data_IF_297712277349
#
_entry.id   IF_297712277349
#
_cell.length_a   1.000
_cell.length_b   1.000
_cell.length_c   1.000
_cell.angle_alpha   90.00
_cell.angle_beta   90.00
_cell.angle_gamma   90.00
#
_symmetry.space_group_name_H-M   'P 1'
#
loop_
_entity.id
_entity.type
_entity.pdbx_description
1 polymer ?
#
# COMPACT_ATOMS: atom_id res chain seq x y z
N UNK A 1 -10.70 -8.04 -11.34
CA UNK A 1 -10.86 -7.29 -10.30
C UNK A 1 -9.35 -7.07 -10.38
N UNK A 2 -9.15 -5.30 -10.40
CA UNK A 2 -7.88 -5.25 -10.03
C UNK A 2 -6.99 -5.92 -9.14
N UNK A 3 -7.88 -5.87 -7.79
CA UNK A 3 -7.44 -6.13 -6.29
C UNK A 3 -6.55 -7.37 -6.38
N UNK A 4 -7.08 -8.46 -7.41
CA UNK A 4 -6.35 -10.43 -7.69
C UNK A 4 -5.20 -9.88 -8.78
N UNK A 5 -5.24 -8.51 -9.37
CA UNK A 5 -3.90 -8.49 -10.58
C UNK A 5 -2.69 -7.87 -9.60
N UNK A 6 -1.53 -8.81 -10.31
CA UNK A 6 -0.05 -8.58 -9.75
C UNK A 6 0.44 -7.79 -10.36
N UNK A 7 1.22 -6.94 -10.11
CA UNK A 7 1.89 -5.72 -11.10
C UNK A 7 3.34 -6.06 -10.60
N UNK A 8 3.96 -6.82 -11.35
CA UNK A 8 5.42 -6.69 -11.24
C UNK A 8 5.98 -5.34 -12.20
N UNK A 9 6.93 -5.16 -11.65
CA UNK A 9 8.40 -4.32 -12.16
C UNK A 9 9.52 -4.33 -12.55
N UNK A 10 9.62 -3.74 -13.77
CA UNK A 10 10.98 -4.65 -14.39
C UNK A 10 11.94 -4.08 -13.36
N UNK A 11 11.98 -3.10 -12.92
CA UNK A 11 13.12 -2.10 -11.27
C UNK A 11 12.54 -1.22 -10.33
N UNK A 12 12.89 -1.23 -9.60
CA UNK A 12 12.43 -0.56 -8.38
C UNK A 12 13.70 0.30 -7.93
N UNK A 13 14.10 1.91 -7.91
CA UNK A 13 15.11 2.05 -6.97
C UNK A 13 14.49 3.54 -6.47
N UNK A 14 15.76 4.13 -6.02
CA UNK A 14 15.49 5.60 -5.13
C UNK A 14 14.59 6.44 -5.83
N UNK A 15 14.57 6.73 -7.50
CA UNK A 15 14.37 7.84 -8.29
C UNK A 15 12.83 7.29 -8.79
N UNK A 16 12.75 6.33 -9.31
CA UNK A 16 11.41 5.61 -9.13
C UNK A 16 10.46 5.48 -7.68
N UNK A 17 11.01 5.46 -7.14
CA UNK A 17 9.99 5.89 -5.56
C UNK A 17 9.81 7.44 -5.91
N UNK A 18 10.24 8.42 -5.86
CA UNK A 18 10.20 9.70 -5.64
C UNK A 18 8.73 9.17 -7.05
N UNK A 19 9.17 8.71 -8.00
CA UNK A 19 8.03 9.31 -9.47
C UNK A 19 7.19 8.61 -8.78
N UNK A 20 6.96 7.42 -8.13
CA UNK A 20 5.61 7.24 -7.63
C UNK A 20 4.65 7.63 -6.35
N UNK A 21 5.72 7.94 -5.39
CA UNK A 21 5.23 8.99 -4.43
C UNK A 21 5.00 10.59 -4.91
N UNK A 22 5.30 10.66 -5.76
CA UNK A 22 5.14 11.87 -6.40
C UNK A 22 3.70 12.31 -6.79
N UNK A 23 3.48 10.77 -7.89
CA UNK A 23 2.23 10.28 -8.16
C UNK A 23 0.98 10.22 -7.39
N UNK A 24 1.26 9.42 -5.97
CA UNK A 24 -0.10 9.23 -5.42
C UNK A 24 0.05 11.04 -4.72
N UNK A 25 0.70 11.86 -4.88
CA UNK A 25 0.73 13.53 -3.56
C UNK A 25 -0.26 13.80 -5.27
N UNK A 26 -0.35 13.98 -6.36
CA UNK A 26 -0.72 14.57 -7.45
C UNK A 26 -2.03 13.98 -7.46
N UNK A 27 -2.45 12.80 -6.93
CA UNK A 27 -3.83 12.05 -7.08
C UNK A 27 -4.56 12.88 -5.92
N UNK A 28 -3.85 12.61 -4.92
CA UNK A 28 -4.12 13.04 -3.30
C UNK A 28 -4.81 14.72 -3.74
N UNK A 29 -3.70 15.07 -4.35
CA UNK A 29 -4.14 16.67 -3.93
C UNK A 29 -5.38 16.93 -4.96
N UNK A 30 -5.66 16.60 -6.17
CA UNK A 30 -6.16 16.45 -7.21
C UNK A 30 -7.91 16.25 -6.73
N UNK A 31 -8.02 15.75 -5.43
CA UNK A 31 -9.33 14.79 -4.76
C UNK A 31 -9.28 15.07 -3.85
N UNK A 32 -7.91 16.37 -2.76
CA UNK A 32 -8.22 17.04 -1.68
C UNK A 32 -8.38 15.54 -0.66
N UNK A 33 -7.92 14.57 -1.10
CA UNK A 33 -7.79 13.49 0.08
C UNK A 33 -6.85 14.10 1.05
N UNK A 34 -7.17 13.97 2.14
CA UNK A 34 -6.74 13.62 3.98
C UNK A 34 -5.61 12.69 4.01
N UNK A 35 -4.59 12.22 3.15
CA UNK A 35 -3.88 11.08 3.69
C UNK A 35 -2.83 11.37 3.72
N UNK A 36 -1.85 10.09 4.17
CA UNK A 36 -0.61 9.97 4.33
C UNK A 36 0.11 9.05 3.52
N UNK A 37 1.08 9.19 2.78
CA UNK A 37 1.85 8.38 2.55
C UNK A 37 3.04 7.84 2.61
N UNK A 38 3.35 6.42 1.60
CA UNK A 38 4.31 6.34 2.52
C UNK A 38 5.02 4.98 1.13
N UNK A 39 6.48 4.99 1.04
CA UNK A 39 7.12 4.01 0.01
C UNK A 39 8.06 3.55 0.79
N UNK A 40 8.57 1.96 1.26
CA UNK A 40 9.26 1.33 1.55
C UNK A 40 10.09 0.07 0.59
N UNK A 41 11.49 0.39 0.36
CA UNK A 41 11.86 -0.98 0.31
C UNK A 41 12.61 -1.52 1.46
N UNK A 42 12.81 -2.50 1.77
CA UNK A 42 12.61 -3.28 2.99
C UNK A 42 12.47 -2.62 4.53
N UNK A 43 13.26 -2.22 5.75
CA UNK A 43 13.35 -1.00 6.46
C UNK A 43 13.20 0.29 5.63
N UNK A 44 13.71 0.64 4.98
CA UNK A 44 14.04 1.79 4.47
C UNK A 44 12.86 2.33 3.86
N UNK A 45 12.66 3.77 4.62
CA UNK A 45 11.92 4.45 3.92
C UNK A 45 12.30 4.98 2.74
N UNK A 46 11.49 5.06 1.53
CA UNK A 46 12.22 5.89 0.46
C UNK A 46 11.33 7.12 0.12
N UNK A 47 10.11 7.01 0.69
CA UNK A 47 9.29 8.41 0.05
C UNK A 47 8.53 8.58 1.34
N UNK A 48 8.20 9.93 2.04
CA UNK A 48 6.75 10.47 2.74
C UNK A 48 6.18 11.63 2.31
N UNK A 49 4.77 11.15 2.15
CA UNK A 49 4.27 12.96 2.63
C UNK A 49 2.85 12.76 3.60
N UNK A 50 2.83 13.58 3.85
CA UNK A 50 1.57 13.95 4.93
C UNK A 50 0.87 15.04 4.18
N UNK A 51 -0.63 14.89 3.55
CA UNK A 51 -1.58 15.58 3.31
C UNK A 51 -1.89 16.49 4.16
N UNK A 52 -2.91 17.62 3.75
CA UNK A 52 -3.77 18.15 4.60
C UNK A 52 -4.73 17.26 5.07
N UNK A 53 -5.10 17.48 6.53
CA UNK A 53 -6.53 16.48 6.72
C UNK A 53 -6.00 15.13 7.08
N UNK A 54 -4.66 15.28 7.25
CA UNK A 54 -4.00 13.90 7.95
C UNK A 54 -3.13 14.51 9.30
N UNK A 55 -2.56 13.31 9.95
CA UNK A 55 -2.70 13.03 11.32
C UNK A 55 -1.32 12.08 11.28
N UNK A 56 -0.71 12.36 12.81
CA UNK A 56 0.23 10.82 12.74
C UNK A 56 -0.22 9.67 13.05
N UNK A 57 -2.14 9.45 13.31
CA UNK A 57 -2.94 8.23 13.54
C UNK A 57 -2.76 7.15 12.14
N UNK A 58 -2.66 8.54 10.88
CA UNK A 58 -2.72 7.53 9.52
C UNK A 58 -1.16 7.39 9.23
N UNK A 59 0.05 7.38 10.18
CA UNK A 59 1.21 7.30 9.87
C UNK A 59 1.37 5.81 10.91
N UNK A 60 0.46 5.50 11.62
CA UNK A 60 0.74 4.26 12.48
C UNK A 60 -0.01 3.75 11.67
N UNK A 61 -1.53 3.75 11.25
CA UNK A 61 -2.51 2.53 10.11
C UNK A 61 -1.21 2.39 8.82
N UNK A 62 -0.56 3.07 8.52
CA UNK A 62 0.30 2.80 7.29
C UNK A 62 1.25 1.61 7.95
N UNK A 63 2.10 1.32 9.40
CA UNK A 63 3.06 0.94 9.63
C UNK A 63 2.07 -0.41 9.65
N UNK A 64 0.84 -0.31 10.28
CA UNK A 64 0.20 -1.65 10.22
C UNK A 64 -0.57 -2.33 9.19
N UNK A 65 -0.83 -1.31 8.37
CA UNK A 65 -0.96 -2.24 7.10
C UNK A 65 0.55 -2.69 6.41
N UNK A 66 1.32 -1.85 5.95
CA UNK A 66 2.45 -2.33 5.31
C UNK A 66 3.32 -3.96 6.36
N UNK A 67 2.91 -4.11 7.31
CA UNK A 67 3.50 -5.51 7.88
C UNK A 67 2.39 -6.61 7.75
N UNK A 68 1.43 -6.27 6.93
CA UNK A 68 0.86 -7.27 6.63
C UNK A 68 0.94 -7.66 5.30
N UNK A 69 1.60 -6.62 4.52
CA UNK A 69 2.27 -7.33 2.93
C UNK A 69 3.41 -7.34 3.26
N UNK A 70 4.14 -7.49 4.26
CA UNK A 70 5.66 -8.32 4.15
C UNK A 70 5.35 -9.29 4.94
N UNK A 71 4.88 -9.51 5.21
CA UNK A 71 4.36 -10.99 6.06
C UNK A 71 3.49 -12.00 4.87
N UNK A 72 2.43 -11.33 4.42
CA UNK A 72 1.38 -12.22 3.58
C UNK A 72 2.29 -12.13 1.92
N UNK A 73 2.82 -11.03 1.76
CA UNK A 73 3.34 -10.75 0.13
C UNK A 73 1.97 -10.38 -0.71
N UNK A 74 1.11 -9.98 -0.45
CA UNK A 74 -0.24 -9.45 -0.95
C UNK A 74 -0.67 -8.01 -0.49
N UNK A 75 -1.66 -7.39 -1.18
CA UNK A 75 -2.26 -6.48 -0.47
C UNK A 75 -3.06 -6.56 0.74
N UNK A 76 -2.74 -5.63 1.37
CA UNK A 76 -3.61 -5.67 3.03
C UNK A 76 -4.83 -5.83 2.80
N UNK A 77 -5.59 -5.55 1.83
CA UNK A 77 -7.14 -5.38 1.35
C UNK A 77 -7.31 -6.92 0.93
N UNK A 78 -6.51 -7.50 0.04
CA UNK A 78 -6.81 -8.55 -0.26
C UNK A 78 -6.69 -9.43 0.86
N UNK A 79 -5.55 -9.51 1.85
CA UNK A 79 -5.68 -10.18 3.34
C UNK A 79 -6.88 -10.42 3.69
N UNK A 80 -6.91 -8.79 3.96
CA UNK A 80 -8.62 -8.95 4.72
C UNK A 80 -9.48 -9.43 3.87
N UNK A 81 -9.76 -8.94 2.71
CA UNK A 81 -10.95 -9.51 2.04
C UNK A 81 -11.76 -11.28 2.26
N UNK A 82 -10.05 -11.55 2.03
CA UNK A 82 -10.03 -13.34 2.20
C UNK A 82 -10.01 -13.47 3.33
N UNK A 83 -9.89 -13.03 4.89
CA UNK A 83 -10.72 -13.35 6.09
C UNK A 83 -11.77 -13.28 6.24
N UNK A 84 -12.76 -12.22 5.70
CA UNK A 84 -13.71 -11.83 5.71
C UNK A 84 -14.88 -12.84 4.96
N UNK A 85 -14.74 -13.64 3.52
CA UNK A 85 -14.74 -14.60 2.98
C UNK A 85 -15.61 -15.52 3.48
N UNK A 86 -14.23 -15.48 4.56
CA UNK A 86 -14.43 -17.20 5.21
C UNK A 86 -15.41 -16.96 6.87
N UNK A 87 -16.22 -15.83 6.46
CA UNK A 87 -16.74 -16.25 7.78
C UNK A 87 -16.39 -15.34 9.33
N UNK A 88 -14.98 -14.26 8.94
CA UNK A 88 -14.08 -14.11 9.91
C UNK A 88 -13.55 -13.03 10.57
N UNK A 89 -12.72 -12.33 11.37
CA UNK A 89 -12.01 -11.32 11.29
C UNK A 89 -10.36 -12.20 10.76
N UNK A 90 -9.83 -10.70 10.62
CA UNK A 90 -8.32 -11.10 10.12
C UNK A 90 -7.88 -11.54 12.05
N UNK A 91 -8.17 -10.76 12.50
CA UNK A 91 -7.52 -10.30 14.01
C UNK A 91 -7.96 -12.01 14.56
N UNK A 92 -9.21 -12.14 14.76
CA UNK A 92 -10.05 -13.77 15.38
C UNK A 92 -8.91 -14.91 14.39
N UNK A 93 -8.48 -15.08 13.39
CA UNK A 93 -7.95 -16.25 12.83
C UNK A 93 -6.66 -15.92 12.65
N UNK A 94 -6.37 -15.10 12.60
CA UNK A 94 -4.41 -15.07 12.06
C UNK A 94 -3.95 -14.96 13.88
N UNK A 95 -4.63 -14.52 14.49
CA UNK A 95 -4.43 -14.31 16.19
C UNK A 95 -3.00 -13.25 16.22
N UNK A 96 -2.80 -12.66 14.87
CA UNK A 96 -1.56 -11.65 15.37
C UNK A 96 -2.10 -10.18 16.03
N UNK A 97 -1.15 -10.03 16.53
CA UNK A 97 -1.24 -8.94 17.43
C UNK A 97 -2.00 -7.48 16.40
N UNK A 98 -3.03 -7.16 16.77
CA UNK A 98 -3.86 -6.31 16.41
C UNK A 98 -3.64 -4.39 16.50
N UNK A 99 -2.34 -4.45 17.19
CA UNK A 99 -1.80 -3.11 17.10
C UNK A 99 -0.46 -3.48 16.32
N UNK A 100 0.37 -4.36 15.79
CA UNK A 100 1.07 -4.20 14.93
C UNK A 100 0.81 -4.74 13.34
N UNK A 101 0.00 -5.38 13.45
CA UNK A 101 -0.98 -5.75 11.97
C UNK A 101 -2.53 -5.65 11.99
N UNK A 102 -2.48 -4.67 10.66
CA UNK A 102 -4.18 -4.17 10.62
C UNK A 102 -4.30 -4.78 8.88
N UNK A 103 -5.28 -5.46 8.65
CA UNK A 103 -5.37 -6.31 6.82
C UNK A 103 -6.71 -5.10 6.72
N UNK A 104 -6.45 -4.13 7.03
CA UNK A 104 -7.27 -3.12 5.83
C UNK A 104 -6.43 -2.47 4.55
N UNK A 105 -7.41 -2.14 4.06
CA UNK A 105 -7.00 -1.57 2.43
C UNK A 105 -6.19 -0.82 2.60
N UNK A 106 -4.64 -0.69 1.85
CA UNK A 106 -3.89 0.96 1.31
C UNK A 106 -2.74 0.61 1.26
N UNK A 107 -2.07 -0.81 1.77
CA UNK A 107 -1.01 -1.24 1.48
C UNK A 107 -0.70 -1.85 0.68
N UNK A 108 0.30 -2.51 -0.67
CA UNK A 108 0.39 -2.64 -1.65
C UNK A 108 1.80 -3.27 -1.95
N UNK A 109 2.31 -4.57 -2.28
CA UNK A 109 3.66 -5.38 -2.22
C UNK A 109 4.41 -4.23 -3.73
N UNK A 110 5.25 -3.91 -3.58
CA UNK A 110 5.92 -3.45 -4.79
C UNK A 110 6.97 -4.89 -4.95
N UNK A 111 6.72 -5.52 -5.91
CA UNK A 111 7.41 -6.79 -6.76
C UNK A 111 7.84 -6.52 -7.93
N UNK A 112 9.26 -6.50 -7.66
CA UNK A 112 10.59 -6.60 -9.08
C UNK A 112 10.76 -8.21 -9.37
N UNK A 113 10.67 -8.04 -10.90
CA UNK A 113 11.02 -9.17 -11.65
C UNK A 113 12.42 -10.05 -11.22
N UNK A 114 12.34 -11.15 -11.03
CA UNK A 114 13.13 -12.01 -10.37
C UNK A 114 13.67 -11.96 -9.18
N UNK A 115 13.15 -10.48 -8.22
CA UNK A 115 13.18 -10.41 -7.32
C UNK A 115 12.26 -10.89 -5.94
N UNK A 116 10.63 -10.79 -6.71
CA UNK A 116 9.73 -10.96 -5.73
C UNK A 116 9.73 -9.41 -5.00
N UNK A 117 8.75 -9.79 -3.80
CA UNK A 117 8.85 -8.37 -3.33
C UNK A 117 9.45 -7.64 -2.42
N UNK A 118 10.15 -6.65 -2.75
CA UNK A 118 10.99 -5.78 -2.09
C UNK A 118 10.67 -5.01 -1.43
N UNK A 119 9.58 -4.11 -1.41
CA UNK A 119 9.10 -2.86 -0.57
C UNK A 119 7.29 -2.68 -0.47
N UNK A 120 6.96 -2.13 -0.06
CA UNK A 120 5.56 -1.77 0.48
C UNK A 120 4.96 -0.21 -0.35
N UNK A 121 3.96 -0.05 -0.84
CA UNK A 121 3.68 1.51 -1.45
C UNK A 121 2.02 1.34 -0.33
N UNK A 122 1.78 2.65 0.08
CA UNK A 122 1.03 2.85 1.46
C UNK A 122 0.29 4.01 1.69
N UNK A 123 -0.90 3.79 1.41
CA UNK A 123 -2.00 4.98 1.84
C UNK A 123 -2.58 4.61 2.77
N UNK A 124 -3.10 6.13 3.71
CA UNK A 124 -3.99 5.72 5.00
C UNK A 124 -4.41 7.52 4.88
N UNK A 125 -6.29 7.30 4.98
CA UNK A 125 -6.54 8.21 5.57
C UNK A 125 -7.76 8.48 4.63
N UNK A 126 -8.56 7.19 3.61
CA UNK A 126 -9.34 7.30 3.38
C UNK A 126 -10.53 5.87 3.54
N UNK A 127 -11.63 5.90 3.18
CA UNK A 127 -12.03 4.68 3.71
C UNK A 127 -11.15 3.10 3.44
N UNK A 128 -11.02 2.03 3.74
CA UNK A 128 -9.66 1.40 3.00
C UNK A 128 -10.34 0.53 1.48
N UNK A 129 -11.37 0.56 1.20
CA UNK A 129 -11.53 0.21 -0.30
C UNK A 129 -10.79 1.45 -1.32
N UNK A 130 -11.04 2.50 -0.52
CA UNK A 130 -10.71 3.50 -1.64
C UNK A 130 -8.94 4.07 -1.27
N UNK A 131 -8.44 3.65 0.29
CA UNK A 131 -7.22 3.76 -0.47
C UNK A 131 -6.42 2.73 -0.75
N UNK A 132 -7.15 1.72 -0.73
CA UNK A 132 -6.56 0.44 -1.67
C UNK A 132 -6.82 0.89 -3.52
N UNK A 133 -7.65 1.78 -3.59
CA UNK A 133 -7.99 1.61 -5.25
C UNK A 133 -7.06 2.68 -5.60
N UNK A 134 -6.65 4.31 -4.68
CA UNK A 134 -5.66 5.33 -5.53
C UNK A 134 -4.55 4.35 -4.97
N UNK A 135 -3.69 3.28 -4.27
CA UNK A 135 -2.35 2.29 -4.62
C UNK A 135 -2.25 2.31 -5.87
N UNK A 136 -3.33 1.19 -6.01
CA UNK A 136 -3.88 0.76 -7.41
C UNK A 136 -3.36 1.27 -8.72
N UNK A 137 -4.44 2.46 -8.36
CA UNK A 137 -4.10 3.45 -9.42
C UNK A 137 -3.07 4.08 -10.09
N UNK A 138 -2.51 4.82 -9.02
CA UNK A 138 -1.19 4.99 -9.12
C UNK A 138 -0.03 3.98 -9.61
N UNK A 139 -0.30 3.23 -9.26
CA UNK A 139 1.04 1.89 -9.33
C UNK A 139 0.72 1.39 -11.29
N UNK A 140 -0.68 1.23 -11.61
CA UNK A 140 -0.84 1.18 -12.94
C UNK A 140 -0.83 1.60 -13.70
N UNK A 141 -0.31 3.72 -12.97
CA UNK A 141 -0.14 4.44 -14.50
C UNK A 141 1.32 4.36 -14.06
N UNK A 142 2.78 4.17 -12.71
CA UNK A 142 3.49 4.27 -12.52
C UNK A 142 4.43 2.82 -13.64
N UNK A 143 3.46 2.06 -13.68
CA UNK A 143 3.95 0.54 -14.73
C UNK A 143 3.97 0.95 -15.85
N UNK A 144 2.78 2.17 -16.20
CA UNK A 144 2.96 2.20 -17.52
C UNK A 144 4.08 2.82 -18.31
N UNK A 145 4.38 3.81 -17.41
CA UNK A 145 5.28 4.68 -17.34
C UNK A 145 6.83 4.24 -18.11
N UNK A 146 6.79 2.75 -17.13
CA UNK A 146 8.09 2.54 -17.25
C UNK A 146 8.29 1.46 -17.74
N UNK A 147 6.96 0.99 -18.88
CA UNK A 147 7.01 -0.42 -19.68
C UNK A 147 6.95 -1.51 -19.03
N UNK A 148 6.09 -1.99 -17.96
CA UNK A 148 5.78 -3.05 -17.26
C UNK A 148 4.81 -3.25 -17.84
#
# INVERSE_FOLDING_TARGET
MATSKKLTLPHFGYDDAFVLGSLLVTLARERHAPVAIDIRRGAQQLFHAALPGSSADNDAWIDRKRKVVERYGESSYLVGTRFRAKGTTFEESSRLDPDTYAAHGGSFPIAVTGAGVIGTVTVSGLPQAEDHAMVVEALEQFAATTGA
#
